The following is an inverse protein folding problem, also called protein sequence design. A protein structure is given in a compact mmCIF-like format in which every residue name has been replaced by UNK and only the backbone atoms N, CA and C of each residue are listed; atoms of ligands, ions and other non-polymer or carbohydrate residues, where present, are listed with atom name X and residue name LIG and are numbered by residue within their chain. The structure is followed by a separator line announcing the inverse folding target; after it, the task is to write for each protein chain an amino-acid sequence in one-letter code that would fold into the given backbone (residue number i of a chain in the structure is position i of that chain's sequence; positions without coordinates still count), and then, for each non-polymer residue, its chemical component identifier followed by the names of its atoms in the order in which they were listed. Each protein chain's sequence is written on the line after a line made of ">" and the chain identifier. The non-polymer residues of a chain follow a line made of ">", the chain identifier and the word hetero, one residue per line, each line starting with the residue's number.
data_IF_125293102667
#
_entry.id   IF_125293102667
#
_cell.length_a   1.000
_cell.length_b   1.000
_cell.length_c   1.000
_cell.angle_alpha   90.00
_cell.angle_beta   90.00
_cell.angle_gamma   90.00
#
_symmetry.space_group_name_H-M   'P 1'
#
loop_
_entity.id
_entity.type
_entity.pdbx_description
1 polymer ?
#
# COMPACT_ATOMS: atom_id res chain seq x y z
N UNK A 1 9.47 5.47 -24.06
CA UNK A 1 9.74 6.00 -22.89
C UNK A 1 11.60 6.52 -22.10
N UNK A 2 12.07 6.34 -22.02
CA UNK A 2 13.32 6.64 -21.87
C UNK A 2 13.82 7.92 -21.75
N UNK A 3 13.40 8.39 -23.20
CA UNK A 3 13.39 9.80 -23.52
C UNK A 3 13.11 10.53 -22.67
N UNK A 4 11.95 10.40 -22.61
CA UNK A 4 10.90 11.34 -22.21
C UNK A 4 10.83 11.28 -20.41
N UNK A 5 11.22 10.52 -19.86
CA UNK A 5 11.93 10.07 -18.58
C UNK A 5 12.61 11.14 -18.17
N UNK A 6 13.95 11.29 -19.03
CA UNK A 6 14.73 12.07 -19.12
C UNK A 6 14.53 13.48 -19.20
N UNK A 7 13.95 14.01 -20.01
CA UNK A 7 14.21 15.35 -21.26
C UNK A 7 12.76 15.63 -20.56
N UNK A 8 11.63 14.98 -20.11
CA UNK A 8 10.40 15.20 -20.16
C UNK A 8 9.66 15.60 -21.62
N UNK A 9 8.23 16.25 -21.46
CA UNK A 9 7.85 16.47 -22.90
C UNK A 9 8.12 17.98 -22.85
N UNK A 10 8.45 18.12 -24.58
CA UNK A 10 8.90 19.28 -24.93
C UNK A 10 8.00 20.29 -25.60
N UNK A 11 7.89 21.42 -25.95
CA UNK A 11 7.15 21.84 -26.90
C UNK A 11 7.34 22.32 -28.23
N UNK A 12 9.36 21.81 -28.23
CA UNK A 12 10.16 21.89 -29.61
C UNK A 12 10.21 22.96 -30.03
N UNK A 13 9.79 22.84 -31.13
CA UNK A 13 9.49 24.63 -31.85
C UNK A 13 7.98 24.97 -32.03
N UNK A 14 7.10 24.63 -30.98
CA UNK A 14 5.63 25.08 -31.21
C UNK A 14 5.64 25.82 -29.83
N UNK A 15 4.76 26.42 -30.24
CA UNK A 15 4.25 27.29 -29.45
C UNK A 15 4.04 26.70 -27.84
N UNK A 16 3.13 25.80 -28.02
CA UNK A 16 2.28 24.90 -27.00
C UNK A 16 2.96 23.30 -27.28
N UNK A 17 2.89 22.82 -25.77
CA UNK A 17 2.90 20.79 -25.66
C UNK A 17 1.00 20.68 -25.50
N UNK A 18 0.96 19.95 -26.71
CA UNK A 18 -0.67 20.04 -26.61
C UNK A 18 -1.03 18.43 -25.77
N UNK A 19 -2.34 18.34 -25.27
CA UNK A 19 -2.91 17.33 -24.80
C UNK A 19 -4.13 17.28 -24.96
N UNK A 20 -4.88 15.89 -24.60
CA UNK A 20 -6.47 15.79 -25.35
C UNK A 20 -6.84 15.97 -23.56
N UNK A 21 -8.35 15.94 -23.97
CA UNK A 21 -8.57 15.78 -21.96
C UNK A 21 -9.47 14.53 -21.86
N UNK A 22 -9.24 13.73 -22.54
CA UNK A 22 -9.92 12.13 -22.46
C UNK A 22 -9.19 11.28 -23.67
N UNK A 23 -9.29 10.05 -23.48
CA UNK A 23 -8.68 9.01 -23.43
C UNK A 23 -8.94 8.55 -24.59
N UNK A 24 -8.00 7.99 -25.80
CA UNK A 24 -8.71 7.71 -27.28
C UNK A 24 -9.53 6.29 -26.94
N UNK A 25 -10.71 6.24 -27.43
CA UNK A 25 -11.64 4.77 -27.41
C UNK A 25 -11.09 4.83 -29.02
N UNK A 26 -10.87 2.86 -29.58
CA UNK A 26 -10.53 2.59 -30.23
C UNK A 26 -11.68 3.03 -31.90
N UNK A 27 -12.91 3.72 -31.39
CA UNK A 27 -13.43 3.98 -32.45
C UNK A 27 -13.60 5.58 -32.80
N UNK A 28 -13.07 6.33 -32.05
CA UNK A 28 -12.78 7.94 -32.44
C UNK A 28 -11.48 8.85 -32.38
N UNK A 29 -11.29 9.52 -33.45
CA UNK A 29 -10.25 10.18 -33.47
C UNK A 29 -10.49 11.45 -32.62
N UNK A 30 -9.50 11.84 -31.58
CA UNK A 30 -9.27 12.61 -30.63
C UNK A 30 -8.78 13.74 -31.21
N UNK A 31 -9.30 14.95 -30.97
CA UNK A 31 -8.29 16.16 -31.30
C UNK A 31 -7.00 16.30 -30.24
N UNK A 32 -5.75 16.50 -30.62
CA UNK A 32 -4.71 16.37 -30.26
C UNK A 32 -3.98 15.36 -29.71
N UNK A 33 -4.37 14.02 -30.62
CA UNK A 33 -4.03 12.60 -30.04
C UNK A 33 -3.62 12.17 -31.15
N UNK A 34 -2.40 11.55 -31.92
CA UNK A 34 -2.18 10.41 -32.72
C UNK A 34 -2.41 9.02 -32.73
N UNK A 35 -3.28 8.40 -33.62
CA UNK A 35 -3.78 7.35 -33.35
C UNK A 35 -2.19 6.04 -33.60
N UNK A 36 -1.49 6.76 -33.85
CA UNK A 36 -0.24 5.97 -33.87
C UNK A 36 0.57 5.97 -32.26
N UNK A 37 -0.80 6.59 -31.03
CA UNK A 37 0.65 6.53 -29.74
C UNK A 37 1.07 5.30 -29.24
N UNK A 38 2.07 4.99 -29.17
CA UNK A 38 2.14 3.93 -28.08
C UNK A 38 2.11 3.91 -26.88
N UNK A 39 1.90 5.15 -25.87
CA UNK A 39 2.26 5.64 -24.74
C UNK A 39 1.12 7.13 -24.35
N UNK A 40 0.67 6.75 -23.58
CA UNK A 40 -0.03 7.41 -22.87
C UNK A 40 0.42 8.45 -21.48
N UNK A 41 0.69 9.81 -21.77
CA UNK A 41 1.18 10.38 -20.34
C UNK A 41 0.04 10.84 -19.99
N UNK A 42 -0.29 10.67 -18.75
CA UNK A 42 -0.73 11.59 -17.76
C UNK A 42 -0.47 12.75 -16.92
N UNK A 43 -1.33 13.87 -16.86
CA UNK A 43 -0.70 14.70 -15.65
C UNK A 43 -1.44 15.37 -14.84
N UNK A 44 -0.58 15.55 -13.70
CA UNK A 44 -0.92 15.86 -12.57
C UNK A 44 -1.36 17.84 -12.37
N UNK A 45 -2.46 17.70 -13.41
CA UNK A 45 -2.42 19.28 -13.81
C UNK A 45 -2.91 20.41 -12.52
N UNK A 46 -3.75 19.80 -11.48
CA UNK A 46 -3.50 20.58 -9.95
C UNK A 46 -1.88 20.97 -9.82
N UNK A 47 -0.99 20.22 -9.57
CA UNK A 47 0.50 20.54 -9.65
C UNK A 47 1.50 21.58 -10.64
N UNK A 48 1.11 21.47 -11.71
CA UNK A 48 1.62 21.95 -12.76
C UNK A 48 1.03 23.56 -13.04
N UNK A 49 -0.31 23.98 -12.33
CA UNK A 49 -1.18 24.86 -12.03
C UNK A 49 -0.75 25.32 -10.57
N UNK A 50 -0.60 24.80 -9.71
CA UNK A 50 0.20 25.03 -8.44
C UNK A 50 1.97 26.00 -8.67
N UNK A 51 2.27 25.11 -9.65
CA UNK A 51 3.79 25.38 -9.80
C UNK A 51 3.93 27.26 -10.95
N UNK A 52 2.52 27.19 -10.96
CA UNK A 52 2.48 28.64 -11.81
C UNK A 52 2.56 28.43 -13.22
N UNK A 53 2.51 27.29 -13.35
CA UNK A 53 2.40 26.97 -15.26
C UNK A 53 1.00 27.00 -15.83
N UNK A 54 0.70 27.91 -16.75
CA UNK A 54 -0.40 28.37 -17.22
C UNK A 54 -0.77 26.66 -18.18
N UNK A 55 -2.48 26.32 -18.42
CA UNK A 55 -3.28 25.77 -19.16
C UNK A 55 -4.30 26.68 -19.58
N UNK A 56 -4.24 26.57 -21.16
CA UNK A 56 -4.99 26.88 -21.99
C UNK A 56 -6.27 25.88 -22.60
N UNK A 57 -7.46 26.20 -22.61
CA UNK A 57 -8.64 25.31 -23.60
C UNK A 57 -8.79 25.80 -25.21
N UNK A 58 -8.21 25.15 -26.36
CA UNK A 58 -8.36 25.76 -27.72
C UNK A 58 -10.15 25.51 -27.90
N UNK A 59 -10.42 26.26 -29.30
CA UNK A 59 -11.76 26.02 -29.65
C UNK A 59 -12.28 24.64 -30.08
N UNK A 60 -11.29 23.85 -30.47
CA UNK A 60 -10.74 22.37 -30.54
C UNK A 60 -10.87 21.32 -29.64
N UNK A 61 -11.25 21.85 -28.64
CA UNK A 61 -11.22 21.20 -26.71
C UNK A 61 -9.53 20.57 -26.52
N UNK A 62 -8.37 20.87 -26.97
CA UNK A 62 -7.04 20.63 -27.17
C UNK A 62 -6.32 21.59 -25.57
N UNK A 63 -5.99 20.89 -25.04
CA UNK A 63 -5.59 21.53 -23.78
C UNK A 63 -4.31 21.84 -24.42
N UNK A 64 -3.54 22.87 -23.78
CA UNK A 64 -2.32 23.78 -23.83
C UNK A 64 -1.74 23.84 -22.88
N UNK A 65 -0.33 23.98 -23.22
CA UNK A 65 0.86 24.41 -21.99
C UNK A 65 2.06 25.15 -22.76
N UNK A 66 2.33 26.16 -22.14
CA UNK A 66 3.94 26.07 -22.83
C UNK A 66 5.21 25.64 -22.12
N UNK A 67 4.41 24.52 -21.04
CA UNK A 67 5.80 24.16 -20.59
C UNK A 67 6.09 25.19 -19.94
N UNK A 68 7.66 25.25 -19.23
CA UNK A 68 8.33 25.82 -18.17
C UNK A 68 9.33 26.14 -18.66
N UNK A 69 9.87 27.48 -17.66
CA UNK A 69 10.78 28.42 -18.70
C UNK A 69 11.04 28.67 -20.16
N UNK A 70 11.91 29.19 -20.49
CA UNK A 70 12.11 29.15 -21.84
C UNK A 70 11.91 28.66 -23.34
N UNK A 71 12.29 27.34 -22.50
CA UNK A 71 12.88 25.78 -22.94
C UNK A 71 11.62 25.10 -23.76
N UNK A 72 10.26 25.89 -22.24
CA UNK A 72 8.91 25.00 -23.00
C UNK A 72 8.89 23.50 -22.86
N UNK A 73 9.40 23.13 -21.37
CA UNK A 73 9.53 21.90 -21.23
C UNK A 73 8.54 21.77 -19.87
N UNK A 74 7.92 20.63 -19.99
CA UNK A 74 6.98 20.22 -19.07
C UNK A 74 7.86 18.97 -18.21
N UNK A 75 8.42 18.87 -17.48
CA UNK A 75 9.22 17.71 -16.50
C UNK A 75 8.63 16.60 -15.89
N UNK A 76 9.38 15.20 -15.99
CA UNK A 76 8.64 14.19 -15.34
C UNK A 76 8.04 14.63 -14.11
N UNK A 77 8.21 15.44 -13.53
CA UNK A 77 8.12 15.66 -11.82
C UNK A 77 5.80 16.10 -11.96
N UNK A 78 5.77 16.25 -12.92
CA UNK A 78 4.36 16.76 -13.13
C UNK A 78 4.07 15.45 -13.72
N UNK A 79 4.15 14.49 -14.19
CA UNK A 79 3.35 12.93 -14.73
C UNK A 79 2.46 12.63 -13.88
N UNK A 80 1.42 12.40 -14.08
CA UNK A 80 0.46 11.60 -12.78
C UNK A 80 1.03 10.21 -13.10
N UNK A 81 0.99 9.76 -14.57
CA UNK A 81 1.30 8.35 -14.78
C UNK A 81 1.46 8.43 -16.52
N UNK A 82 2.08 6.98 -16.45
CA UNK A 82 2.37 6.89 -18.18
C UNK A 82 2.24 5.42 -18.36
N UNK A 83 1.61 5.27 -19.24
CA UNK A 83 0.80 3.54 -20.16
C UNK A 83 1.34 3.24 -20.97
N UNK A 84 2.00 2.25 -21.23
CA UNK A 84 2.16 1.32 -22.55
C UNK A 84 0.67 1.20 -22.94
N UNK A 85 0.34 2.23 -24.54
CA UNK A 85 -1.16 1.99 -24.76
C UNK A 85 -1.40 0.40 -25.30
N UNK A 86 -0.47 -0.41 -25.68
CA UNK A 86 -0.62 -1.40 -26.12
C UNK A 86 -1.33 -2.35 -24.95
N UNK A 87 -0.60 -2.82 -24.20
CA UNK A 87 -0.57 -3.83 -22.93
C UNK A 87 -1.12 -3.30 -21.82
N UNK A 88 -1.43 -1.60 -21.93
CA UNK A 88 -2.15 -1.46 -20.27
C UNK A 88 -1.19 -1.17 -19.35
N UNK A 89 0.05 -1.45 -19.29
CA UNK A 89 0.99 -1.67 -17.89
C UNK A 89 1.52 0.05 -17.84
N UNK A 90 1.35 0.29 -16.87
CA UNK A 90 2.13 1.54 -16.12
C UNK A 90 3.57 1.37 -16.20
N UNK A 91 4.30 2.37 -16.70
CA UNK A 91 5.66 2.48 -17.09
C UNK A 91 5.90 3.28 -16.23
N UNK A 92 5.14 4.25 -15.64
CA UNK A 92 5.89 5.57 -14.64
C UNK A 92 4.33 5.78 -13.85
N UNK A 93 4.51 5.87 -12.92
CA UNK A 93 3.50 6.42 -11.52
C UNK A 93 3.84 7.88 -10.80
N UNK A 94 3.38 9.11 -10.97
CA UNK A 94 4.31 10.24 -10.67
C UNK A 94 4.09 11.04 -9.84
N UNK A 95 3.02 10.78 -8.81
CA UNK A 95 2.50 10.78 -7.08
C UNK A 95 3.17 9.71 -6.52
N UNK A 96 4.55 9.79 -6.23
CA UNK A 96 5.25 8.81 -5.12
C UNK A 96 3.83 8.68 -4.32
N UNK A 97 3.70 7.16 -3.74
CA UNK A 97 2.99 7.50 -2.94
C UNK A 97 3.75 7.68 -1.13
N UNK A 98 3.67 8.79 -1.41
CA UNK A 98 4.54 9.57 -0.19
C UNK A 98 5.37 8.35 0.31
N UNK A 99 6.42 8.28 -0.96
CA UNK A 99 8.18 6.95 -0.25
C UNK A 99 8.99 8.17 -0.18
N UNK A 100 8.64 9.17 -0.36
CA UNK A 100 9.53 10.17 0.91
C UNK A 100 8.56 10.06 2.18
N UNK A 101 9.36 9.37 2.91
CA UNK A 101 9.26 8.73 4.19
C UNK A 101 9.23 9.45 5.05
N UNK A 102 7.97 10.77 5.66
CA UNK A 102 7.99 11.39 6.09
C UNK A 102 7.55 10.87 7.58
N UNK A 103 8.26 11.81 8.79
CA UNK A 103 7.39 11.18 9.96
C UNK A 103 6.01 11.89 10.23
N UNK A 104 5.50 12.30 9.34
CA UNK A 104 4.36 13.03 9.31
C UNK A 104 3.23 11.71 9.36
N UNK A 105 1.89 12.04 10.13
CA UNK A 105 1.23 11.35 10.03
C UNK A 105 0.07 11.07 9.31
N UNK A 106 -0.76 10.00 8.84
CA UNK A 106 -1.08 9.97 7.78
C UNK A 106 -1.94 10.87 7.58
N UNK A 107 -2.37 11.38 5.95
CA UNK A 107 -3.68 12.65 5.51
C UNK A 107 -5.11 11.83 6.49
N UNK A 108 -6.06 12.88 6.32
CA UNK A 108 -7.38 12.11 7.37
C UNK A 108 -7.86 11.66 5.97
N UNK A 109 -8.62 10.19 6.14
CA UNK A 109 -9.27 9.62 5.58
C UNK A 109 -10.19 10.42 5.15
N UNK A 110 -10.89 9.86 4.07
CA UNK A 110 -11.61 10.46 2.76
C UNK A 110 -13.07 9.19 2.34
N UNK A 111 -13.66 8.76 2.08
CA UNK A 111 -14.27 7.86 1.23
C UNK A 111 -13.38 6.70 1.37
N UNK A 112 -13.27 6.36 2.25
CA UNK A 112 -12.70 4.75 2.06
C UNK A 112 -13.37 3.15 1.28
N UNK A 113 -12.42 3.03 -0.28
CA UNK A 113 -12.71 2.43 -0.85
C UNK A 113 -12.11 1.31 -0.76
N UNK A 114 -11.11 0.96 0.13
CA UNK A 114 -10.12 -0.54 -0.11
C UNK A 114 -9.95 -0.21 1.13
N UNK A 115 -9.75 -1.67 1.37
CA UNK A 115 -8.89 -2.85 2.51
C UNK A 115 -7.30 -3.65 2.22
N UNK A 116 -6.41 -2.76 2.33
CA UNK A 116 -5.32 -3.11 2.36
C UNK A 116 -4.55 -4.72 3.51
N UNK A 117 -5.49 -5.66 3.31
CA UNK A 117 -5.06 -6.78 4.79
C UNK A 117 -3.77 -7.02 4.59
N UNK A 118 -3.16 -7.32 5.64
CA UNK A 118 -1.35 -7.21 5.85
C UNK A 118 -1.03 -8.48 7.08
N UNK A 119 -0.35 -9.74 6.72
CA UNK A 119 0.18 -9.86 8.09
C UNK A 119 1.85 -10.06 7.70
N UNK A 120 2.50 -10.11 8.36
CA UNK A 120 4.16 -9.76 8.14
C UNK A 120 4.31 -11.68 8.70
N UNK A 121 5.19 -12.36 7.92
CA UNK A 121 6.07 -13.50 8.40
C UNK A 121 7.69 -12.46 8.77
N UNK A 122 7.69 -12.89 10.24
CA UNK A 122 9.59 -12.37 10.10
C UNK A 122 10.08 -13.68 11.29
N UNK A 123 11.98 -13.48 10.75
CA UNK A 123 12.58 -14.49 11.71
C UNK A 123 12.19 -14.72 12.91
N UNK A 124 12.56 -16.21 13.50
CA UNK A 124 11.90 -16.59 14.71
C UNK A 124 13.06 -17.52 15.15
N UNK A 125 12.56 -17.91 16.47
CA UNK A 125 13.24 -19.14 17.35
C UNK A 125 12.31 -19.15 18.64
N UNK A 126 12.52 -20.84 18.84
CA UNK A 126 11.67 -21.10 20.08
C UNK A 126 12.33 -21.37 21.17
N UNK A 127 14.10 -21.01 21.19
CA UNK A 127 14.52 -21.10 22.47
C UNK A 127 15.73 -19.54 22.55
N UNK A 128 15.84 -19.24 21.64
CA UNK A 128 17.30 -17.74 21.82
C UNK A 128 16.08 -16.63 21.05
N UNK A 129 16.39 -15.72 21.75
CA UNK A 129 16.22 -14.55 21.04
C UNK A 129 17.19 -14.28 19.97
N UNK A 130 16.91 -13.77 19.13
CA UNK A 130 17.81 -13.34 17.96
C UNK A 130 18.01 -11.96 17.89
N UNK A 131 19.44 -11.46 17.39
CA UNK A 131 19.61 -10.43 17.85
C UNK A 131 18.74 -9.25 16.98
N UNK A 132 18.25 -9.63 15.99
CA UNK A 132 16.99 -8.49 15.54
C UNK A 132 16.20 -9.74 14.78
N UNK A 133 14.61 -9.58 15.12
CA UNK A 133 13.50 -9.93 14.29
C UNK A 133 13.76 -9.03 12.80
N UNK A 134 13.40 -9.38 11.73
CA UNK A 134 13.19 -8.93 10.69
C UNK A 134 11.79 -10.00 9.97
N UNK A 135 11.76 -8.71 8.79
CA UNK A 135 10.25 -9.31 8.13
C UNK A 135 11.03 -10.05 7.11
N UNK A 136 10.07 -11.53 6.56
CA UNK A 136 10.91 -12.09 5.62
C UNK A 136 9.67 -12.24 4.93
N UNK A 137 8.22 -12.37 4.69
CA UNK A 137 7.06 -12.22 3.72
C UNK A 137 6.57 -10.95 4.02
N UNK A 138 6.27 -10.00 3.28
CA UNK A 138 5.28 -8.74 3.06
C UNK A 138 4.25 -9.20 2.07
N UNK A 139 3.21 -9.85 2.49
CA UNK A 139 1.75 -10.08 1.64
C UNK A 139 0.50 -8.68 1.72
N UNK A 140 -0.19 -8.36 0.39
CA UNK A 140 -0.99 -7.54 0.76
C UNK A 140 -2.51 -8.25 0.08
N UNK A 141 -3.48 -7.95 0.49
CA UNK A 141 -4.64 -8.48 -0.02
C UNK A 141 -5.80 -7.48 -0.19
N UNK A 142 -6.13 -7.14 -1.28
CA UNK A 142 -7.11 -5.68 -1.68
C UNK A 142 -8.58 -6.11 -1.30
N UNK A 143 -8.95 -5.67 -0.46
CA UNK A 143 -10.91 -5.79 -0.93
C UNK A 143 -11.45 -4.41 -0.89
N UNK A 144 -12.36 -4.47 -1.20
CA UNK A 144 -13.25 -3.55 -1.54
C UNK A 144 -14.19 -3.27 -0.01
N UNK A 145 -13.92 -2.11 0.02
CA UNK A 145 -15.07 -1.72 1.77
C UNK A 145 -16.26 -1.74 0.89
N UNK A 146 -17.14 -1.66 0.15
CA UNK A 146 -18.63 -1.76 -0.27
C UNK A 146 -19.39 -2.83 0.34
N UNK A 147 -18.29 -3.59 -0.38
CA UNK A 147 -19.03 -5.71 -0.20
C UNK A 147 -18.40 -6.16 0.79
N UNK A 148 -16.55 -6.13 1.09
CA UNK A 148 -16.10 -6.65 1.54
C UNK A 148 -15.42 -8.10 1.00
N UNK A 149 -15.39 -7.82 -0.35
CA UNK A 149 -15.13 -8.83 -1.79
C UNK A 149 -13.47 -8.93 -1.73
N UNK A 150 -12.62 -9.71 -1.70
CA UNK A 150 -11.49 -9.45 -2.60
C UNK A 150 -11.45 -8.87 -4.12
N UNK A 151 -10.89 -7.54 -3.75
CA UNK A 151 -10.64 -6.94 -5.69
C UNK A 151 -10.21 -8.16 -6.28
N UNK A 152 -10.99 -7.95 -7.58
CA UNK A 152 -10.57 -9.14 -8.51
C UNK A 152 -9.90 -8.35 -9.88
N UNK A 153 -8.94 -9.04 -10.71
CA UNK A 153 -8.64 -8.78 -11.82
C UNK A 153 -9.33 -9.05 -13.06
N UNK A 154 -8.76 -8.66 -14.54
CA UNK A 154 -9.76 -8.61 -15.63
C UNK A 154 -10.37 -10.59 -15.67
N UNK A 155 -9.68 -11.49 -15.20
CA UNK A 155 -9.82 -12.71 -14.92
C UNK A 155 -10.40 -13.47 -13.74
N UNK A 156 -10.89 -12.68 -12.51
CA UNK A 156 -11.59 -12.84 -11.22
C UNK A 156 -10.29 -13.38 -10.90
N UNK A 157 -8.96 -13.00 -10.48
CA UNK A 157 -8.44 -13.59 -9.69
C UNK A 157 -8.60 -12.45 -8.64
N UNK A 158 -7.99 -12.71 -7.66
CA UNK A 158 -7.51 -11.61 -6.09
C UNK A 158 -6.64 -10.63 -6.31
N UNK A 159 -6.45 -9.40 -6.61
CA UNK A 159 -5.57 -8.50 -6.26
C UNK A 159 -4.79 -8.24 -5.24
N UNK A 160 -3.29 -9.53 -5.28
CA UNK A 160 -3.21 -9.26 -4.32
C UNK A 160 -1.35 -9.63 -4.58
N UNK A 161 -0.58 -9.00 -3.52
CA UNK A 161 0.94 -9.31 -3.16
C UNK A 161 1.30 -10.56 -2.68
N UNK A 162 2.41 -11.23 -2.88
CA UNK A 162 3.17 -11.58 -1.79
C UNK A 162 4.73 -11.31 -2.28
N UNK A 163 5.57 -10.71 -1.47
CA UNK A 163 6.70 -10.62 -1.31
C UNK A 163 7.70 -10.97 -0.29
N UNK A 164 8.41 -12.33 -0.63
CA UNK A 164 9.55 -12.46 0.56
C UNK A 164 10.50 -11.31 0.25
N UNK A 165 11.14 -11.42 1.72
CA UNK A 165 12.09 -10.50 2.17
C UNK A 165 13.40 -10.71 2.52
N UNK A 166 14.32 -10.54 2.15
CA UNK A 166 15.67 -10.79 2.67
C UNK A 166 16.28 -10.68 3.96
N UNK A 167 16.61 -10.62 4.99
CA UNK A 167 17.06 -10.55 6.53
C UNK A 167 18.77 -10.16 6.03
N UNK A 168 18.35 -9.23 7.02
CA UNK A 168 20.37 -9.02 6.58
C UNK A 168 21.12 -8.97 7.74
N UNK A 169 20.93 -8.82 8.69
CA UNK A 169 21.14 -9.17 10.32
C UNK A 169 21.54 -10.47 10.38
N UNK A 170 20.27 -11.21 10.29
CA UNK A 170 20.00 -12.76 10.54
C UNK A 170 19.57 -13.44 9.38
N UNK A 171 20.47 -13.39 8.27
CA UNK A 171 20.38 -14.08 7.19
C UNK A 171 19.72 -15.39 7.37
N UNK A 172 20.19 -16.13 7.77
CA UNK A 172 19.92 -17.61 8.36
C UNK A 172 18.70 -17.92 8.81
N UNK A 173 17.76 -18.47 8.28
CA UNK A 173 16.03 -18.81 8.54
C UNK A 173 17.05 -19.82 10.22
N UNK A 174 16.62 -20.12 10.83
CA UNK A 174 16.33 -21.11 11.96
C UNK A 174 15.73 -22.14 11.45
N UNK A 175 15.60 -23.80 12.32
CA UNK A 175 14.95 -24.56 12.03
C UNK A 175 13.64 -24.21 12.05
N UNK A 176 13.13 -23.81 13.40
CA UNK A 176 11.92 -23.50 13.89
C UNK A 176 11.00 -22.54 13.05
N UNK A 177 11.95 -21.00 12.56
CA UNK A 177 11.35 -20.07 11.40
C UNK A 177 10.74 -21.02 10.43
N UNK A 178 11.42 -21.73 9.54
CA UNK A 178 11.41 -22.34 8.54
C UNK A 178 10.24 -23.41 8.80
N UNK A 179 10.12 -23.93 9.77
CA UNK A 179 8.74 -25.22 10.16
C UNK A 179 7.82 -24.00 10.25
N UNK A 180 7.33 -23.05 10.94
CA UNK A 180 6.62 -22.60 11.35
C UNK A 180 5.88 -21.80 10.01
N UNK A 181 6.90 -20.96 9.45
CA UNK A 181 6.32 -20.29 8.02
C UNK A 181 6.15 -21.35 7.19
N UNK A 182 6.93 -22.33 6.88
CA UNK A 182 7.05 -22.72 5.50
C UNK A 182 7.98 -22.18 4.63
N UNK A 183 8.69 -21.03 5.00
CA UNK A 183 9.67 -20.44 4.32
C UNK A 183 10.58 -20.87 3.88
N UNK A 184 11.53 -20.91 2.72
CA UNK A 184 13.19 -21.70 2.35
C UNK A 184 13.27 -21.09 2.73
N UNK A 185 14.79 -21.23 2.58
CA UNK A 185 16.15 -20.65 3.13
C UNK A 185 15.94 -19.70 1.37
N UNK A 186 16.17 -20.54 0.23
CA UNK A 186 16.23 -20.24 -0.99
C UNK A 186 15.25 -19.16 -1.30
N UNK A 187 14.51 -19.09 -0.37
CA UNK A 187 12.98 -17.79 -1.09
C UNK A 187 13.93 -16.48 -0.53
N UNK A 188 14.21 -16.74 0.75
CA UNK A 188 14.88 -15.42 1.10
C UNK A 188 15.91 -14.63 0.40
N UNK A 189 16.93 -16.01 0.55
CA UNK A 189 18.11 -15.38 0.04
C UNK A 189 17.89 -14.64 -1.43
N UNK A 190 17.25 -15.41 -2.18
CA UNK A 190 16.90 -14.78 -3.38
C UNK A 190 15.59 -13.48 -3.38
N UNK A 191 15.71 -12.87 -2.09
CA UNK A 191 14.69 -12.29 -2.07
C UNK A 191 15.37 -10.26 -2.11
N UNK A 192 14.13 -9.62 -2.35
CA UNK A 192 14.68 -8.34 -2.54
C UNK A 192 14.63 -8.17 -0.94
N UNK A 193 15.33 -6.62 -0.49
CA UNK A 193 15.52 -6.24 1.12
C UNK A 193 14.34 -5.35 1.06
N UNK A 194 13.87 -5.80 2.74
CA UNK A 194 13.11 -4.15 2.94
C UNK A 194 12.49 -3.04 2.38
N UNK A 195 13.94 -2.77 1.99
CA UNK A 195 14.07 -0.99 1.38
C UNK A 195 13.24 -1.02 0.01
N UNK A 196 14.15 -2.57 -0.55
CA UNK A 196 13.50 -2.71 -2.43
C UNK A 196 11.93 -2.74 -1.94
N UNK A 197 11.22 -3.67 -0.70
CA UNK A 197 9.78 -4.18 -0.87
C UNK A 197 8.93 -3.42 -0.33
N UNK A 198 9.22 -2.32 0.60
CA UNK A 198 8.35 -1.01 0.85
C UNK A 198 8.00 -0.49 -0.41
N UNK A 199 8.95 0.16 -1.13
CA UNK A 199 8.68 1.24 -2.21
C UNK A 199 7.67 0.21 -3.55
N UNK A 200 7.95 -1.16 -3.77
CA UNK A 200 7.24 -2.14 -4.41
C UNK A 200 5.57 -2.23 -3.81
N UNK A 201 5.49 -2.61 -2.47
CA UNK A 201 4.36 -2.65 -2.26
C UNK A 201 3.40 -1.20 -2.62
N UNK A 202 3.90 -0.37 -2.63
CA UNK A 202 3.47 0.89 -2.41
C UNK A 202 2.83 0.76 -4.04
N UNK A 203 4.07 0.73 -5.07
CA UNK A 203 3.80 0.94 -6.29
C UNK A 203 2.52 -0.07 -6.54
N UNK A 204 2.17 -1.41 -6.08
CA UNK A 204 1.39 -2.20 -6.59
C UNK A 204 0.10 -1.24 -5.85
N UNK A 205 0.25 -1.06 -4.06
CA UNK A 205 -1.53 -0.51 -4.18
C UNK A 205 -2.02 0.47 -5.23
N UNK A 206 -0.82 2.05 -5.57
CA UNK A 206 -0.93 2.52 -6.50
C UNK A 206 -1.55 2.72 -7.91
N UNK A 207 -1.04 1.25 -8.51
CA UNK A 207 -1.51 0.45 -9.52
C UNK A 207 -2.93 0.15 -9.76
N UNK A 208 -3.42 -0.04 -8.40
CA UNK A 208 -4.47 -0.67 -7.69
C UNK A 208 -5.47 0.67 -7.34
N UNK A 209 -5.20 1.99 -7.42
CA UNK A 209 -6.17 3.46 -6.84
C UNK A 209 -6.41 3.35 -6.21
N UNK A 210 -5.62 2.73 -4.93
CA UNK A 210 -4.85 2.89 -3.58
C UNK A 210 -4.30 4.47 -3.05
N UNK A 211 -4.88 5.31 -2.89
CA UNK A 211 -4.65 6.09 -2.36
C UNK A 211 -4.46 6.55 -0.85
N UNK A 212 -3.70 7.26 -0.43
CA UNK A 212 -3.02 7.36 1.33
C UNK A 212 -4.46 7.85 1.97
N UNK A 213 -5.46 8.06 1.68
CA UNK A 213 -7.01 8.95 1.94
C UNK A 213 -8.07 7.81 1.34
N UNK A 214 -7.83 6.82 0.50
CA UNK A 214 -9.43 5.89 0.05
C UNK A 214 -8.90 4.57 0.95
N UNK A 215 -7.75 4.42 1.51
CA UNK A 215 -7.97 2.92 2.31
C UNK A 215 -7.10 3.20 3.28
N UNK A 216 -7.09 1.51 4.17
CA UNK A 216 -6.47 1.46 5.36
C UNK A 216 -6.12 0.43 5.28
N UNK A 217 -5.04 -0.20 6.09
CA UNK A 217 -4.33 -1.13 6.54
C UNK A 217 -5.21 -2.18 7.68
N UNK A 218 -5.61 -3.37 7.19
CA UNK A 218 -5.77 -4.41 8.42
C UNK A 218 -5.05 -5.55 8.57
N UNK A 219 -4.98 -5.78 9.83
CA UNK A 219 -4.13 -6.78 10.72
C UNK A 219 -4.76 -7.56 11.66
N UNK A 220 -4.36 -8.78 12.01
CA UNK A 220 -4.20 -9.49 12.99
C UNK A 220 -3.57 -9.52 14.22
N UNK A 221 -3.96 -8.00 14.82
CA UNK A 221 -3.50 -8.17 16.19
C UNK A 221 -2.34 -6.49 15.81
N UNK A 222 -2.12 -5.65 16.63
CA UNK A 222 -1.01 -4.55 16.79
C UNK A 222 0.26 -5.55 16.07
N UNK A 223 0.99 -6.57 16.31
CA UNK A 223 2.16 -6.87 16.15
C UNK A 223 2.71 -6.29 15.10
N UNK A 224 2.58 -6.19 13.95
CA UNK A 224 2.82 -6.04 12.60
C UNK A 224 3.33 -4.21 12.42
N UNK A 225 2.20 -3.20 12.55
CA UNK A 225 2.01 -2.48 12.22
C UNK A 225 2.68 -1.58 13.69
N UNK A 226 2.18 -1.74 14.67
CA UNK A 226 2.95 -1.34 16.38
C UNK A 226 4.25 -1.65 16.52
N UNK A 227 4.53 -3.02 16.00
CA UNK A 227 6.05 -3.33 16.31
C UNK A 227 6.63 -3.91 15.62
N UNK A 228 6.73 -4.81 15.13
CA UNK A 228 7.75 -5.46 13.78
C UNK A 228 8.11 -4.49 13.03
N UNK A 229 7.38 -3.86 11.92
CA UNK A 229 7.52 -2.56 11.06
C UNK A 229 8.56 -1.73 11.90
N UNK A 230 7.87 -0.98 12.57
CA UNK A 230 8.98 -0.14 13.61
C UNK A 230 10.22 -0.26 13.98
N UNK A 231 9.77 -1.10 14.44
CA UNK A 231 11.16 -1.63 15.27
C UNK A 231 12.37 -1.79 13.74
N UNK A 232 12.24 -2.51 13.23
CA UNK A 232 13.30 -3.18 11.79
C UNK A 232 13.62 -1.77 11.36
N UNK A 233 12.37 -0.91 11.39
CA UNK A 233 13.06 0.51 10.34
C UNK A 233 13.66 1.57 11.38
N UNK A 234 13.50 1.26 12.54
CA UNK A 234 14.07 1.97 13.57
C UNK A 234 15.89 1.84 13.39
N UNK A 235 16.00 0.16 13.69
CA UNK A 235 17.04 -0.19 13.52
C UNK A 235 18.10 -0.09 12.39
N UNK A 236 16.79 -0.18 11.45
CA UNK A 236 17.62 0.40 9.38
C UNK A 236 18.10 1.73 9.61
N UNK A 237 17.46 2.32 10.47
CA UNK A 237 17.43 4.10 10.20
C UNK A 237 16.58 4.32 8.86
N UNK A 238 15.31 4.04 8.60
CA UNK A 238 14.66 3.58 7.40
C UNK A 238 13.29 4.52 7.98
N UNK A 239 13.23 5.38 6.85
CA UNK A 239 11.56 5.69 7.23
C UNK A 239 10.63 4.84 6.25
N UNK A 240 9.00 5.04 6.70
CA UNK A 240 8.42 4.14 5.72
C UNK A 240 7.11 5.27 6.02
N UNK A 241 5.82 4.80 4.61
CA UNK A 241 4.99 6.12 4.52
C UNK A 241 4.24 6.04 5.70
N UNK A 242 3.47 6.97 6.11
CA UNK A 242 2.68 7.27 7.12
C UNK A 242 1.56 6.73 6.98
N UNK A 243 1.00 5.81 5.99
CA UNK A 243 -0.66 4.86 5.50
C UNK A 243 -0.35 3.91 6.95
N UNK A 244 0.92 3.00 6.66
CA UNK A 244 1.48 2.10 7.92
C UNK A 244 1.31 2.87 9.20
N UNK A 245 1.43 3.79 9.55
CA UNK A 245 1.09 4.16 11.06
C UNK A 245 -0.22 4.20 11.36
N UNK A 246 -1.42 3.83 10.30
CA UNK A 246 -2.72 3.90 10.89
C UNK A 246 -3.48 2.29 9.81
N UNK A 247 -4.12 1.37 10.89
CA UNK A 247 -4.57 0.52 10.70
C UNK A 247 -5.96 0.29 11.61
N UNK A 248 -6.62 -0.56 11.03
CA UNK A 248 -7.36 -1.80 11.97
C UNK A 248 -7.13 -2.92 12.33
N UNK A 249 -7.24 -2.85 13.54
CA UNK A 249 -6.58 -4.30 14.25
C UNK A 249 -7.77 -5.59 14.09
N UNK A 250 -8.20 -6.20 13.69
CA UNK A 250 -9.52 -6.94 13.56
C UNK A 250 -9.80 -7.97 14.79
N UNK A 251 -9.03 -8.09 15.68
CA UNK A 251 -8.91 -8.52 16.74
C UNK A 251 -9.92 -7.89 17.84
N UNK A 252 -9.31 -6.13 17.63
CA UNK A 252 -10.18 -5.45 17.93
C UNK A 252 -11.65 -5.74 18.31
N UNK A 253 -12.29 -5.19 16.64
CA UNK A 253 -13.33 -5.57 16.07
C UNK A 253 -14.62 -7.14 16.70
N UNK A 254 -13.47 -8.25 17.02
CA UNK A 254 -13.93 -9.02 17.34
C UNK A 254 -14.71 -9.64 18.44
N UNK A 255 -13.07 -8.73 19.38
CA UNK A 255 -13.35 -8.78 20.78
C UNK A 255 -14.46 -8.12 21.58
N UNK A 256 -14.65 -6.83 20.62
CA UNK A 256 -16.14 -6.05 21.45
C UNK A 256 -17.54 -7.31 21.24
N UNK A 257 -17.73 -7.90 19.81
CA UNK A 257 -18.54 -8.73 19.34
C UNK A 257 -18.84 -10.38 20.15
N UNK A 258 -17.66 -10.77 19.94
CA UNK A 258 -17.38 -12.48 20.46
C UNK A 258 -16.30 -12.14 21.83
N UNK A 259 -15.90 -11.50 22.68
CA UNK A 259 -15.05 -11.90 23.78
C UNK A 259 -13.16 -11.86 22.95
N UNK A 260 -12.58 -12.67 23.79
CA UNK A 260 -11.48 -12.72 23.64
C UNK A 260 -11.07 -13.24 22.60
N UNK A 261 -10.58 -12.84 21.59
CA UNK A 261 -10.13 -13.72 20.22
C UNK A 261 -8.39 -14.49 20.46
N UNK A 262 -8.16 -15.30 20.63
CA UNK A 262 -7.17 -16.32 20.28
C UNK A 262 -6.02 -16.60 19.53
N UNK A 263 -6.59 -15.55 18.41
CA UNK A 263 -5.48 -15.84 17.13
C UNK A 263 -6.28 -15.52 15.73
N UNK A 264 -6.11 -15.70 14.94
CA UNK A 264 -7.27 -15.93 13.31
C UNK A 264 -7.49 -16.86 13.21
N UNK A 265 -6.48 -17.83 13.73
CA UNK A 265 -7.54 -19.39 13.95
C UNK A 265 -8.56 -19.80 14.60
N UNK A 266 -8.70 -18.98 15.94
CA UNK A 266 -9.99 -18.99 17.00
C UNK A 266 -10.93 -17.98 16.48
N UNK A 267 -10.57 -16.91 15.94
CA UNK A 267 -11.55 -16.02 14.80
C UNK A 267 -12.04 -16.68 13.96
N UNK A 268 -11.49 -17.55 13.09
CA UNK A 268 -12.06 -18.02 11.83
C UNK A 268 -12.97 -19.81 12.31
N UNK A 269 -12.85 -20.40 13.21
CA UNK A 269 -13.42 -21.52 14.04
C UNK A 269 -14.60 -20.89 14.79
N UNK A 270 -14.77 -19.78 15.51
CA UNK A 270 -15.85 -18.99 15.80
C UNK A 270 -16.96 -18.80 14.61
N UNK A 271 -16.53 -18.40 13.61
CA UNK A 271 -17.41 -17.55 12.53
C UNK A 271 -17.36 -18.74 11.74
N UNK A 272 -17.36 -19.93 11.65
CA UNK A 272 -17.06 -21.19 10.94
C UNK A 272 -16.89 -21.23 9.21
N UNK A 273 -15.83 -20.24 9.62
CA UNK A 273 -14.84 -19.81 8.11
C UNK A 273 -13.60 -21.26 8.02
N UNK A 274 -14.01 -21.59 7.02
CA UNK A 274 -12.74 -22.67 7.16
C UNK A 274 -11.19 -22.24 6.84
N UNK A 275 -10.09 -22.49 7.02
CA UNK A 275 -8.75 -22.21 6.84
C UNK A 275 -8.51 -22.29 5.18
N UNK A 276 -7.66 -20.73 4.77
CA UNK A 276 -7.53 -20.64 3.69
C UNK A 276 -5.77 -20.87 3.62
N UNK A 277 -5.60 -22.13 2.61
CA UNK A 277 -3.79 -22.43 2.70
C UNK A 277 -3.16 -22.70 4.20
N UNK A 278 -1.84 -22.46 4.23
CA UNK A 278 -1.33 -22.74 5.59
C UNK A 278 -1.21 -21.50 6.26
N UNK A 279 -1.70 -21.81 7.67
CA UNK A 279 -1.12 -20.90 8.77
C UNK A 279 0.10 -20.32 8.82
N UNK A 280 0.66 -19.19 9.31
CA UNK A 280 1.91 -18.66 9.11
C UNK A 280 2.89 -18.60 7.95
N UNK A 281 1.50 -19.07 6.81
CA UNK A 281 2.27 -18.09 5.21
C UNK A 281 1.35 -17.12 4.95
N UNK A 282 1.91 -16.00 5.17
CA UNK A 282 1.52 -14.40 5.44
C UNK A 282 0.40 -14.34 4.25
N UNK A 283 0.68 -14.82 3.30
CA UNK A 283 -0.36 -14.56 1.95
C UNK A 283 -1.62 -14.90 2.27
N UNK A 284 -1.39 -16.74 2.78
CA UNK A 284 -2.52 -17.53 3.05
C UNK A 284 -3.39 -16.73 4.44
N UNK A 285 -2.65 -15.95 5.34
CA UNK A 285 -3.41 -15.17 7.01
C UNK A 285 -3.52 -14.15 6.32
N UNK A 286 -3.08 -13.33 5.54
CA UNK A 286 -3.75 -12.25 5.11
C UNK A 286 -4.97 -12.36 3.91
N UNK A 287 -5.38 -13.60 3.69
CA UNK A 287 -6.78 -13.90 2.58
C UNK A 287 -7.58 -14.57 4.17
N UNK A 288 -7.39 -15.47 4.93
CA UNK A 288 -8.15 -15.51 6.45
C UNK A 288 -8.67 -14.06 6.80
N UNK A 289 -7.30 -13.27 7.19
CA UNK A 289 -8.49 -12.18 7.56
C UNK A 289 -8.95 -11.54 7.03
N UNK A 290 -9.05 -11.24 5.60
CA UNK A 290 -9.51 -10.62 4.66
C UNK A 290 -11.30 -11.66 4.49
N UNK A 291 -11.27 -12.99 4.76
CA UNK A 291 -12.19 -13.56 5.43
C UNK A 291 -13.21 -13.18 6.33
N UNK A 292 -12.30 -12.85 7.50
CA UNK A 292 -12.98 -12.05 8.69
C UNK A 292 -13.43 -11.16 8.31
N UNK A 293 -12.69 -10.23 7.75
CA UNK A 293 -12.82 -8.53 7.70
C UNK A 293 -14.33 -8.66 6.86
N UNK A 294 -14.53 -8.97 5.73
CA UNK A 294 -15.49 -9.73 5.20
C UNK A 294 -17.15 -9.90 5.87
N UNK A 295 -16.83 -10.86 6.75
CA UNK A 295 -17.91 -11.17 7.35
C UNK A 295 -17.73 -10.15 8.34
N UNK A 296 -17.30 -8.63 8.80
CA UNK A 296 -17.54 -8.07 9.47
C UNK A 296 -18.04 -6.94 8.48
N UNK A 297 -17.92 -6.51 7.63
CA UNK A 297 -18.06 -5.40 6.90
C UNK A 297 -20.05 -6.06 6.45
N UNK A 298 -20.49 -7.43 6.27
CA UNK A 298 -21.51 -7.45 6.08
C UNK A 298 -22.54 -8.04 7.01
N UNK A 299 -21.72 -7.70 8.54
CA UNK A 299 -22.56 -7.57 9.38
C UNK A 299 -23.23 -6.22 10.49
N UNK A 300 -22.08 -5.81 9.98
CA UNK A 300 -22.21 -4.10 10.89
C UNK A 300 -21.49 -2.99 9.93
N UNK A 301 -21.49 -3.19 8.60
CA UNK A 301 -21.02 -2.08 7.51
C UNK A 301 -19.55 -1.56 7.55
N UNK A 302 -19.47 -1.06 6.77
CA UNK A 302 -17.64 -0.13 6.35
C UNK A 302 -17.62 0.99 7.52
N UNK A 303 -18.66 1.72 8.23
CA UNK A 303 -19.13 3.08 8.59
C UNK A 303 -18.02 2.57 10.29
N UNK A 304 -18.67 1.61 10.83
CA UNK A 304 -18.60 1.02 12.20
C UNK A 304 -17.26 -0.16 12.19
N UNK A 305 -16.95 -0.28 11.21
CA UNK A 305 -15.40 -0.93 11.05
C UNK A 305 -14.34 0.68 11.29
N UNK A 306 -14.60 1.50 10.32
CA UNK A 306 -13.43 2.72 10.44
C UNK A 306 -13.53 3.22 12.03
N UNK A 307 -14.51 3.41 12.97
CA UNK A 307 -14.32 3.84 13.81
C UNK A 307 -13.31 2.98 14.69
N UNK A 308 -13.11 1.53 14.39
CA UNK A 308 -11.47 0.70 15.11
C UNK A 308 -10.56 1.39 14.66
N UNK A 309 -10.02 2.71 13.58
CA UNK A 309 -9.14 3.05 12.79
C UNK A 309 -8.11 3.52 13.87
N UNK A 310 -6.94 2.75 14.48
CA UNK A 310 -5.78 3.35 14.98
C UNK A 310 -4.71 3.70 14.54
N UNK A 311 -3.91 4.52 15.34
CA UNK A 311 -2.53 4.89 14.60
C UNK A 311 -1.57 4.51 15.83
N UNK A 312 -0.36 4.62 15.69
CA UNK A 312 0.89 3.84 16.12
C UNK A 312 0.67 5.15 17.19
N UNK A 313 0.74 6.47 17.22
CA UNK A 313 0.46 7.54 18.06
C UNK A 313 -0.31 7.43 19.19
N UNK A 314 -1.74 7.00 18.80
CA UNK A 314 -3.00 6.31 19.80
C UNK A 314 -2.64 5.41 20.73
N UNK A 315 -1.89 4.52 20.09
CA UNK A 315 -1.29 2.89 20.66
C UNK A 315 -0.12 3.25 21.64
N UNK A 316 0.46 3.96 21.48
CA UNK A 316 2.45 4.96 22.16
C UNK A 316 1.52 5.12 23.49
N UNK A 317 0.34 6.11 23.15
CA UNK A 317 -0.55 6.73 24.42
C UNK A 317 -0.62 6.06 25.53
N UNK A 318 -2.27 5.17 25.11
CA UNK A 318 -2.37 4.12 26.18
C UNK A 318 -1.01 2.98 26.84
N UNK A 319 0.13 2.83 25.59
CA UNK A 319 1.01 1.67 26.69
C UNK A 319 1.81 2.84 27.69
N UNK A 320 1.84 4.41 27.41
CA UNK A 320 2.13 5.18 28.38
C UNK A 320 1.47 4.81 30.06
N UNK A 321 0.23 5.49 29.55
CA UNK A 321 -1.08 5.31 31.00
C UNK A 321 -1.57 4.22 31.52
N UNK A 322 -1.01 3.05 30.97
CA UNK A 322 -0.92 1.36 31.38
C UNK A 322 0.26 1.63 31.83
N UNK A 323 1.33 1.95 31.80
CA UNK A 323 2.83 1.83 32.72
C UNK A 323 2.51 2.88 33.61
N UNK A 324 2.14 4.03 33.62
CA UNK A 324 1.83 4.93 34.86
C UNK A 324 0.76 4.71 35.47
N UNK A 325 -0.28 3.88 35.38
CA UNK A 325 -1.03 3.03 36.16
C UNK A 325 -0.58 2.19 36.82
N UNK A 326 0.38 1.18 36.46
CA UNK A 326 1.00 0.08 36.98
C UNK A 326 1.79 0.89 37.83
N UNK A 327 2.84 1.96 37.49
CA UNK A 327 3.68 2.32 38.52
C UNK A 327 2.98 2.72 39.84
N UNK A 328 1.96 3.45 39.67
CA UNK A 328 0.86 3.85 41.14
C UNK A 328 0.12 2.51 41.82
N UNK A 329 0.41 1.70 40.78
CA UNK A 329 -0.46 -0.23 42.12
C UNK A 329 0.59 -0.21 42.70
N UNK A 330 2.04 0.11 42.73
CA UNK A 330 3.36 -0.69 43.52
C UNK A 330 3.83 0.08 44.75
N UNK A 331 2.67 1.09 45.00
CA UNK A 331 2.88 1.92 46.49
C UNK A 331 2.03 1.95 47.03
N UNK A 332 1.33 0.82 47.62
CA UNK A 332 0.85 0.69 49.23
C UNK A 332 1.19 -0.82 49.84
#
# INVERSE_FOLDING_TARGET
>A
WNAIKAEGLCRMRRNHIHFAPREPTDKETISGMRTSCELLVYLDVPRVLADGVPFFRSDNDVLLTPGVGEAGVLPPKYFEKVVDRKSGKVLFMGRELDFQGSEAAPPPLGDVQYFAVLDFEATCDDRTKLPAQEIIEFPVVLVHASTGDPVTDDQGKAVEQSTFVRPTTCPTLTPFCKQLTSIRQEEVDQAPTLDEVLPATYRFLKEHDCRPDNFVFVTCGDWDLKTMLPTQCKAEHRSYPGSLKRWINIKKVYQERYGHAQGMDGMLQRLGLPLIGHHHRGIDDSRNIAAILRHFIREQGTAQLLEYVTTTEIEQRKAKDRSQARGRGKGK
#
